data_IF_250855976054
#
_entry.id   IF_250855976054
#
_cell.length_a   1.000
_cell.length_b   1.000
_cell.length_c   1.000
_cell.angle_alpha   90.00
_cell.angle_beta   90.00
_cell.angle_gamma   90.00
#
_symmetry.space_group_name_H-M   'P 1'
#
loop_
_entity.id
_entity.type
_entity.pdbx_description
1 polymer ?
#
# COMPACT_ATOMS: atom_id res chain seq x y z
N UNK A 1 -13.05 3.29 -0.76
CA UNK A 1 -13.75 4.38 -1.66
C UNK A 1 -14.60 5.26 -0.81
N UNK A 2 -14.00 5.94 0.33
CA UNK A 2 -14.78 7.15 0.59
C UNK A 2 -15.04 8.39 -0.18
N UNK A 3 -15.92 8.67 -0.68
CA UNK A 3 -16.56 10.15 -1.15
C UNK A 3 -16.61 10.55 -2.14
N UNK A 4 -15.58 9.96 -2.59
CA UNK A 4 -15.27 9.76 -4.19
C UNK A 4 -16.32 9.33 -4.55
N UNK A 5 -16.97 9.94 -6.24
CA UNK A 5 -18.40 9.88 -7.22
C UNK A 5 -17.74 8.32 -7.50
N UNK A 6 -18.99 7.91 -8.57
CA UNK A 6 -18.74 6.21 -8.85
C UNK A 6 -17.53 6.80 -10.09
N UNK A 7 -17.53 7.90 -10.64
CA UNK A 7 -16.46 8.28 -11.95
C UNK A 7 -15.04 7.98 -11.43
N UNK A 8 -15.09 8.84 -10.08
CA UNK A 8 -13.74 9.11 -9.45
C UNK A 8 -12.92 7.56 -8.82
N UNK A 9 -14.31 6.87 -8.65
CA UNK A 9 -13.93 5.36 -7.91
C UNK A 9 -13.30 4.66 -8.98
N UNK A 10 -13.28 4.76 -10.38
CA UNK A 10 -13.67 4.20 -11.14
C UNK A 10 -12.01 3.44 -11.55
N UNK A 11 -10.99 4.97 -11.76
CA UNK A 11 -9.57 4.43 -12.13
C UNK A 11 -8.83 3.37 -10.98
N UNK A 12 -9.15 3.98 -9.74
CA UNK A 12 -8.42 2.95 -8.47
C UNK A 12 -9.07 1.41 -8.81
N UNK A 13 -10.02 0.89 -9.20
CA UNK A 13 -10.70 0.42 -9.34
C UNK A 13 -9.91 -0.73 -11.01
N UNK A 14 -9.56 0.40 -11.92
CA UNK A 14 -9.41 -0.45 -13.29
C UNK A 14 -7.79 -0.67 -13.06
N UNK A 15 -6.90 -0.04 -12.21
CA UNK A 15 -5.40 -0.17 -12.27
C UNK A 15 -5.15 -1.17 -11.31
N UNK A 16 -5.65 -1.44 -10.14
CA UNK A 16 -5.71 -2.99 -9.49
C UNK A 16 -6.07 -4.10 -10.44
N UNK A 17 -7.33 -4.23 -11.12
CA UNK A 17 -7.47 -5.05 -12.08
C UNK A 17 -6.60 -5.17 -13.35
N UNK A 18 -6.01 -4.13 -14.13
CA UNK A 18 -4.95 -3.94 -15.24
C UNK A 18 -3.97 -4.87 -14.62
N UNK A 19 -3.58 -4.78 -13.56
CA UNK A 19 -2.05 -5.37 -12.83
C UNK A 19 -2.40 -6.80 -12.95
N UNK A 20 -3.51 -7.46 -12.18
CA UNK A 20 -4.30 -8.47 -11.96
C UNK A 20 -4.37 -9.33 -13.37
N UNK A 21 -5.16 -8.67 -14.31
CA UNK A 21 -5.13 -8.87 -15.56
C UNK A 21 -3.93 -9.24 -16.37
N UNK A 22 -2.63 -8.21 -16.41
CA UNK A 22 -1.08 -8.82 -16.64
C UNK A 22 -0.72 -10.05 -16.05
N UNK A 23 -1.03 -10.07 -14.62
CA UNK A 23 0.06 -11.54 -13.90
C UNK A 23 -0.62 -12.51 -14.31
N UNK A 24 -2.60 -12.50 -14.52
CA UNK A 24 -3.04 -13.33 -14.71
C UNK A 24 -2.63 -13.99 -16.20
N UNK A 25 -1.93 -13.21 -16.95
CA UNK A 25 -1.60 -14.36 -18.55
C UNK A 25 -0.76 -14.87 -18.05
N UNK A 26 0.24 -15.28 -16.91
CA UNK A 26 1.46 -16.21 -16.51
C UNK A 26 0.74 -16.99 -15.54
N UNK A 27 -0.16 -17.09 -14.71
CA UNK A 27 -0.74 -17.39 -13.32
C UNK A 27 -2.20 -17.92 -13.62
N UNK A 28 -2.59 -19.10 -13.83
CA UNK A 28 -3.45 -20.06 -13.70
C UNK A 28 -4.74 -19.35 -12.81
N UNK A 29 -4.18 -19.30 -11.14
CA UNK A 29 -4.62 -19.44 -10.05
C UNK A 29 -4.92 -17.44 -9.62
N UNK A 30 -4.45 -16.97 -10.78
CA UNK A 30 -4.27 -15.39 -10.01
C UNK A 30 -5.56 -15.07 -11.25
N UNK A 31 -5.05 -15.41 -12.47
CA UNK A 31 -6.87 -15.78 -13.61
C UNK A 31 -7.85 -16.16 -13.01
N UNK A 32 -8.18 -17.46 -12.26
CA UNK A 32 -9.10 -17.26 -11.54
C UNK A 32 -9.60 -16.60 -10.71
N UNK A 33 -9.02 -16.43 -9.74
CA UNK A 33 -8.51 -15.19 -8.78
C UNK A 33 -9.34 -13.72 -9.48
N UNK A 34 -8.76 -13.54 -10.32
CA UNK A 34 -9.58 -12.53 -11.45
C UNK A 34 -10.56 -12.17 -11.62
N UNK A 35 -10.92 -13.05 -12.05
CA UNK A 35 -12.52 -13.73 -12.79
C UNK A 35 -13.55 -13.76 -11.56
N UNK A 36 -13.30 -14.26 -10.45
CA UNK A 36 -13.65 -14.28 -9.11
C UNK A 36 -14.46 -12.80 -8.51
N UNK A 37 -13.53 -12.17 -8.69
CA UNK A 37 -13.36 -10.55 -8.38
C UNK A 37 -13.92 -9.87 -9.20
N UNK A 38 -14.33 -10.17 -10.29
CA UNK A 38 -15.41 -9.24 -11.28
C UNK A 38 -16.87 -8.91 -10.84
N UNK A 39 -17.68 -9.97 -10.14
CA UNK A 39 -19.21 -9.52 -9.47
C UNK A 39 -18.51 -8.44 -8.34
N UNK A 40 -18.12 -8.67 -7.37
CA UNK A 40 -17.54 -7.80 -6.34
C UNK A 40 -16.71 -6.30 -7.01
N UNK A 41 -16.25 -6.15 -7.96
CA UNK A 41 -15.58 -5.01 -8.62
C UNK A 41 -16.89 -4.11 -8.81
N UNK A 42 -17.73 -5.01 -9.55
CA UNK A 42 -19.05 -4.23 -10.50
C UNK A 42 -20.21 -4.22 -9.15
N UNK A 43 -20.60 -4.84 -8.34
CA UNK A 43 -21.36 -4.57 -7.26
C UNK A 43 -21.11 -3.17 -6.01
N UNK A 44 -19.60 -3.39 -5.91
CA UNK A 44 -19.09 -2.58 -5.07
C UNK A 44 -19.86 -0.92 -5.61
N UNK A 45 -19.57 -1.03 -6.28
CA UNK A 45 -19.76 1.05 -6.98
C UNK A 45 -21.24 1.17 -6.85
N UNK A 46 -22.21 -0.28 -6.36
CA UNK A 46 -23.46 0.03 -6.18
C UNK A 46 -23.71 0.14 -4.37
N UNK A 47 -22.76 -0.32 -3.49
CA UNK A 47 -22.90 -0.71 -2.49
C UNK A 47 -23.08 0.60 -1.87
N UNK A 48 -24.35 1.21 -1.44
CA UNK A 48 -25.01 2.15 -0.28
C UNK A 48 -24.17 1.67 0.81
N UNK A 49 -24.03 2.89 1.28
CA UNK A 49 -23.25 2.90 2.63
C UNK A 49 -24.10 3.40 3.58
N UNK A 50 -24.12 2.28 4.72
CA UNK A 50 -24.80 2.67 6.04
C UNK A 50 -25.10 3.93 6.69
N UNK A 51 -26.19 4.40 6.83
CA UNK A 51 -26.45 5.26 7.98
C UNK A 51 -25.53 4.99 9.23
N UNK A 52 -24.52 5.69 9.85
CA UNK A 52 -24.80 5.62 11.10
C UNK A 52 -26.03 5.98 11.96
N UNK A 53 -25.85 4.99 12.75
CA UNK A 53 -26.98 4.80 13.75
C UNK A 53 -27.11 5.80 14.85
N UNK A 54 -28.54 5.32 16.04
CA UNK A 54 -29.05 6.45 16.97
C UNK A 54 -28.28 7.84 16.69
N UNK A 55 -27.79 8.42 17.63
CA UNK A 55 -27.92 10.20 17.86
C UNK A 55 -26.94 10.74 16.44
N UNK A 56 -26.58 10.25 15.92
CA UNK A 56 -25.61 10.25 14.52
C UNK A 56 -26.55 10.15 13.46
N UNK A 57 -27.34 10.10 13.37
CA UNK A 57 -28.45 9.50 12.22
C UNK A 57 -29.17 10.27 11.12
N UNK A 58 -29.45 11.21 12.24
CA UNK A 58 -29.66 12.68 11.43
C UNK A 58 -28.60 13.64 11.44
N UNK A 59 -27.45 13.73 12.06
CA UNK A 59 -26.58 14.63 11.42
C UNK A 59 -25.96 14.61 10.09
N UNK A 60 -25.44 15.99 9.55
CA UNK A 60 -24.86 16.20 8.22
C UNK A 60 -23.98 15.22 8.05
N UNK A 61 -23.55 14.33 7.22
CA UNK A 61 -22.29 13.10 7.08
C UNK A 61 -21.41 13.51 5.58
N UNK A 62 -20.41 14.10 6.07
CA UNK A 62 -19.73 13.74 4.99
C UNK A 62 -18.59 13.21 4.95
N UNK A 63 -18.23 12.39 2.99
CA UNK A 63 -17.65 11.36 3.20
C UNK A 63 -16.03 12.28 2.66
N UNK A 64 -15.05 11.51 3.06
CA UNK A 64 -13.38 11.87 2.53
C UNK A 64 -13.05 10.77 2.10
N UNK A 65 -11.79 11.14 1.24
CA UNK A 65 -11.19 9.77 0.73
C UNK A 65 -9.73 9.52 1.90
N UNK A 66 -9.81 8.04 1.72
CA UNK A 66 -9.15 7.87 3.03
C UNK A 66 -7.77 7.74 2.97
N UNK A 67 -7.30 8.06 1.84
CA UNK A 67 -5.82 8.59 1.83
C UNK A 67 -5.50 10.05 1.99
N UNK A 68 -6.41 11.16 1.06
CA UNK A 68 -6.79 12.05 1.39
C UNK A 68 -6.71 12.74 2.96
N UNK A 69 -7.68 11.51 3.65
CA UNK A 69 -7.93 12.21 5.28
C UNK A 69 -6.35 11.61 5.84
N UNK A 70 -5.36 10.74 5.18
CA UNK A 70 -4.20 10.42 5.96
C UNK A 70 -3.28 11.72 5.32
N UNK A 71 -3.66 11.97 4.19
CA UNK A 71 -2.01 13.11 3.38
C UNK A 71 -2.57 14.23 4.86
N UNK A 72 -3.68 14.74 4.97
CA UNK A 72 -4.77 15.78 5.05
C UNK A 72 -4.02 15.88 7.07
N UNK A 73 -4.26 14.65 7.89
CA UNK A 73 -3.38 14.52 9.28
C UNK A 73 -1.88 14.31 9.40
N UNK A 74 -1.76 14.31 8.43
CA UNK A 74 0.68 14.75 8.27
C UNK A 74 0.50 15.99 8.09
N UNK A 75 0.14 16.43 7.10
CA UNK A 75 0.61 17.97 6.36
C UNK A 75 -0.37 19.14 7.09
N UNK A 76 -1.55 19.41 7.71
CA UNK A 76 -2.21 20.27 8.54
C UNK A 76 -1.57 20.11 9.84
N UNK A 77 -1.03 18.97 10.68
CA UNK A 77 -0.46 18.55 11.68
C UNK A 77 1.19 18.45 11.75
N UNK A 78 2.04 18.97 10.37
CA UNK A 78 3.04 19.76 10.55
C UNK A 78 3.73 20.67 10.73
N UNK A 79 4.76 21.44 10.84
CA UNK A 79 5.44 22.34 11.07
C UNK A 79 5.67 23.37 9.62
N UNK A 80 5.57 22.79 8.07
CA UNK A 80 6.22 22.91 7.41
C UNK A 80 4.86 23.58 6.42
N UNK A 81 3.58 24.12 7.06
CA UNK A 81 3.08 24.57 6.13
C UNK A 81 2.95 25.86 5.02
N UNK A 82 3.88 26.42 5.25
CA UNK A 82 4.63 27.34 4.48
C UNK A 82 4.81 27.20 3.05
N UNK A 83 5.89 25.80 3.41
CA UNK A 83 7.02 25.36 2.58
C UNK A 83 5.83 24.30 1.75
N UNK A 84 6.98 24.34 0.49
CA UNK A 84 6.67 22.77 -0.09
C UNK A 84 6.76 21.32 0.20
N UNK A 85 5.76 20.68 0.56
CA UNK A 85 6.16 19.36 1.45
C UNK A 85 5.74 18.37 0.46
N UNK A 86 6.21 17.17 0.25
CA UNK A 86 5.85 15.61 0.10
C UNK A 86 5.12 15.29 0.91
N UNK A 87 3.77 14.69 0.45
CA UNK A 87 3.29 14.19 1.69
C UNK A 87 2.59 12.69 1.14
N UNK A 88 2.93 11.53 1.95
CA UNK A 88 3.27 10.21 1.56
C UNK A 88 2.23 9.60 2.27
N UNK A 89 1.11 8.87 1.88
CA UNK A 89 0.20 7.97 2.96
C UNK A 89 0.58 6.74 1.79
N UNK A 90 0.80 6.17 3.01
CA UNK A 90 1.16 4.24 2.62
C UNK A 90 0.47 3.37 3.85
N UNK A 91 -0.28 2.92 3.40
CA UNK A 91 -1.04 2.26 4.36
C UNK A 91 -1.60 0.41 3.74
N UNK A 92 -1.67 -0.56 4.55
CA UNK A 92 -1.90 -2.24 4.10
C UNK A 92 -3.40 -2.01 3.43
N UNK A 93 -4.54 -1.49 3.67
CA UNK A 93 -5.53 -1.61 3.08
C UNK A 93 -6.20 -0.21 3.15
N UNK A 94 -5.95 0.80 1.66
CA UNK A 94 -6.62 2.06 1.57
C UNK A 94 -7.73 1.68 0.49
N UNK A 95 -8.33 2.72 -0.17
CA UNK A 95 -9.52 2.63 -1.47
C UNK A 95 -9.10 1.80 -2.94
N UNK A 96 -8.66 0.84 -2.57
CA UNK A 96 -7.86 0.06 -3.47
C UNK A 96 -6.54 0.58 -3.85
N UNK A 97 -5.76 1.44 -3.22
CA UNK A 97 -4.35 1.98 -2.85
C UNK A 97 -3.90 1.53 -1.81
N UNK A 98 -2.74 1.50 -1.54
CA UNK A 98 -2.21 1.35 -0.21
C UNK A 98 -1.03 2.63 -0.62
N UNK A 99 -1.37 3.61 -1.34
CA UNK A 99 -0.51 4.44 -1.04
C UNK A 99 -0.71 5.80 -2.07
N UNK A 100 -0.48 7.11 -1.70
CA UNK A 100 -0.62 8.03 -2.68
C UNK A 100 0.38 9.12 -2.36
N UNK A 101 0.54 10.13 -3.20
CA UNK A 101 2.08 11.19 -2.98
C UNK A 101 0.78 12.15 -3.62
N UNK A 102 1.00 13.08 -2.68
CA UNK A 102 0.46 14.96 -2.69
C UNK A 102 1.28 16.09 -2.58
N UNK A 103 1.02 17.32 -2.91
CA UNK A 103 2.05 18.10 -2.80
C UNK A 103 1.51 19.15 -1.81
N UNK A 104 1.94 19.28 -0.40
CA UNK A 104 1.11 20.29 -0.09
C UNK A 104 2.11 21.68 0.34
N UNK A 105 1.52 22.91 -0.30
CA UNK A 105 1.53 23.96 -0.43
C UNK A 105 0.72 25.03 -0.03
N UNK A 106 1.30 26.20 1.00
CA UNK A 106 0.13 27.59 1.42
C UNK A 106 -1.05 26.91 1.84
N UNK A 107 -1.15 25.42 2.75
CA UNK A 107 -2.13 25.24 3.41
C UNK A 107 -3.39 24.81 2.68
N UNK A 108 -2.99 24.79 1.10
CA UNK A 108 -3.50 23.47 -0.06
C UNK A 108 -2.50 22.26 -0.14
N UNK A 109 -3.66 21.10 0.06
CA UNK A 109 -2.94 19.76 -0.89
C UNK A 109 -3.37 19.37 -2.15
N UNK A 110 -2.59 19.37 -3.07
CA UNK A 110 -2.80 19.22 -4.33
C UNK A 110 -2.26 17.30 -4.51
N UNK A 111 -3.24 16.73 -5.08
CA UNK A 111 -2.78 15.14 -5.23
C UNK A 111 -1.64 15.44 -6.79
N UNK A 112 -1.03 14.35 -6.43
CA UNK A 112 0.05 14.02 -7.66
C UNK A 112 0.12 12.64 -8.16
N UNK A 113 0.32 11.47 -7.11
CA UNK A 113 0.09 10.34 -7.66
C UNK A 113 -0.25 9.08 -6.64
N UNK A 114 -0.62 7.93 -7.40
CA UNK A 114 -1.38 6.87 -6.90
C UNK A 114 -0.15 5.64 -6.87
N UNK A 115 0.06 5.20 -5.52
CA UNK A 115 0.24 3.58 -6.15
C UNK A 115 -0.90 2.80 -5.58
N UNK A 116 -0.12 1.51 -6.33
CA UNK A 116 -1.13 0.61 -6.71
C UNK A 116 -1.60 -0.96 -6.02
N UNK A 117 -2.30 -1.13 -5.67
CA UNK A 117 -3.22 -1.84 -5.11
C UNK A 117 -2.60 -3.40 -4.73
N UNK A 118 -2.74 -3.55 -3.30
CA UNK A 118 -2.64 -4.96 -2.60
C UNK A 118 -3.18 -4.79 -1.24
N UNK A 119 -3.58 -6.22 -0.71
CA UNK A 119 -3.80 -6.03 0.54
C UNK A 119 -3.27 -6.87 1.62
N UNK A 120 -2.60 -5.82 2.52
CA UNK A 120 -1.98 -6.35 3.33
C UNK A 120 -2.50 -6.59 4.80
N UNK A 121 -2.43 -7.65 5.84
CA UNK A 121 -3.32 -8.20 6.55
C UNK A 121 -2.43 -7.64 7.99
N UNK A 122 -2.87 -7.40 9.45
CA UNK A 122 -2.83 -6.99 10.14
C UNK A 122 -1.52 -7.99 10.96
N UNK A 123 -0.27 -7.10 11.17
CA UNK A 123 0.38 -8.00 12.55
C UNK A 123 1.98 -7.40 12.16
N UNK A 124 2.32 -5.47 11.33
CA UNK A 124 3.27 -4.99 11.69
C UNK A 124 3.98 -5.12 12.79
N UNK A 125 3.49 -4.78 14.17
CA UNK A 125 4.20 -4.53 14.91
C UNK A 125 5.27 -6.15 15.62
N UNK A 126 4.74 -6.77 15.66
CA UNK A 126 5.52 -8.27 16.08
C UNK A 126 6.89 -8.58 15.10
N UNK A 127 6.67 -8.10 14.02
CA UNK A 127 7.72 -8.36 12.73
C UNK A 127 8.85 -7.81 13.00
N UNK A 128 8.72 -6.20 13.59
CA UNK A 128 9.78 -5.25 13.92
C UNK A 128 10.33 -5.85 15.12
N UNK A 129 10.27 -6.28 15.87
CA UNK A 129 10.58 -6.65 17.58
C UNK A 129 11.36 -7.84 17.18
N UNK A 130 11.27 -8.36 16.50
CA UNK A 130 11.74 -9.75 15.89
C UNK A 130 12.91 -9.52 15.01
N UNK A 131 12.91 -8.72 14.00
CA UNK A 131 13.75 -8.17 12.98
C UNK A 131 15.21 -7.16 13.28
N UNK A 132 15.40 -6.98 15.02
CA UNK A 132 16.44 -6.78 15.08
C UNK A 132 17.46 -8.20 15.67
N UNK A 133 17.34 -9.08 15.81
CA UNK A 133 18.14 -10.22 16.46
C UNK A 133 18.27 -11.56 15.07
N UNK A 134 17.41 -10.83 13.42
CA UNK A 134 17.88 -11.59 12.46
C UNK A 134 19.12 -11.30 11.60
N UNK A 135 19.16 -11.94 10.63
CA UNK A 135 20.11 -11.64 9.53
C UNK A 135 18.64 -11.36 8.31
N UNK A 136 19.14 -10.30 7.47
CA UNK A 136 18.35 -9.81 6.25
C UNK A 136 18.35 -10.87 5.13
N UNK A 137 19.58 -11.64 5.33
CA UNK A 137 20.00 -12.67 3.89
C UNK A 137 19.65 -13.65 4.42
N UNK A 138 19.17 -14.97 3.64
CA UNK A 138 18.84 -14.27 1.89
C UNK A 138 17.18 -13.93 2.14
N UNK A 139 16.84 -13.97 3.03
CA UNK A 139 15.01 -13.25 2.54
C UNK A 139 15.21 -12.48 1.50
N UNK A 140 15.93 -10.92 2.24
CA UNK A 140 15.84 -9.94 1.65
C UNK A 140 16.25 -9.74 -0.11
N UNK A 141 16.98 -10.42 -0.59
CA UNK A 141 17.91 -11.23 -1.97
C UNK A 141 16.69 -11.98 -2.85
N UNK A 142 16.16 -12.81 -1.83
CA UNK A 142 14.99 -13.59 -2.98
C UNK A 142 13.86 -12.70 -3.26
N UNK A 143 13.66 -11.49 -2.11
CA UNK A 143 12.47 -10.80 -2.22
C UNK A 143 12.35 -10.01 -3.89
N UNK A 144 13.92 -9.40 -3.63
CA UNK A 144 13.88 -8.12 -4.57
C UNK A 144 14.81 -9.03 -5.77
N UNK A 145 14.80 -10.56 -5.71
CA UNK A 145 14.73 -11.19 -7.52
C UNK A 145 13.49 -11.42 -7.65
N UNK A 146 12.32 -11.14 -7.17
CA UNK A 146 10.47 -11.21 -7.30
C UNK A 146 10.16 -8.90 -7.71
N UNK A 147 11.08 -8.46 -7.64
CA UNK A 147 10.64 -7.30 -7.31
C UNK A 147 11.34 -6.34 -8.68
N UNK A 148 10.38 -5.78 -9.27
CA UNK A 148 11.17 -4.66 -10.59
C UNK A 148 10.98 -3.17 -10.06
N UNK A 149 12.03 -3.19 -9.20
CA UNK A 149 12.66 -1.99 -9.10
C UNK A 149 12.20 -0.66 -9.37
N UNK A 150 11.82 -1.01 -11.27
CA UNK A 150 11.82 -0.10 -12.11
C UNK A 150 10.50 0.76 -12.83
N UNK A 151 9.14 -0.10 -11.83
CA UNK A 151 8.26 0.01 -12.62
C UNK A 151 7.19 -0.65 -11.35
N UNK A 152 6.91 0.60 -10.61
CA UNK A 152 6.17 0.38 -9.62
C UNK A 152 4.49 0.35 -10.24
N UNK A 153 4.32 -0.08 -11.25
CA UNK A 153 2.80 -0.25 -11.78
C UNK A 153 2.97 -2.23 -12.04
N UNK A 154 4.11 -2.30 -12.24
CA UNK A 154 4.37 -4.06 -12.09
C UNK A 154 5.63 -4.43 -11.38
N UNK A 155 5.20 -4.07 -10.22
CA UNK A 155 6.40 -4.08 -9.27
C UNK A 155 6.56 -5.37 -8.71
N UNK A 156 5.59 -6.65 -8.40
CA UNK A 156 5.99 -7.78 -8.29
C UNK A 156 5.67 -8.53 -9.66
N UNK A 157 6.66 -9.78 -9.54
CA UNK A 157 6.16 -10.85 -10.63
C UNK A 157 4.91 -11.79 -10.01
N UNK A 158 4.89 -12.82 -10.89
CA UNK A 158 3.62 -13.72 -10.07
C UNK A 158 4.06 -14.22 -9.19
N UNK A 159 5.16 -14.38 -8.50
CA UNK A 159 5.39 -15.26 -7.24
C UNK A 159 5.14 -14.59 -6.01
N UNK A 160 5.47 -12.76 -6.17
CA UNK A 160 4.86 -11.92 -4.79
C UNK A 160 3.48 -11.44 -5.27
N UNK A 161 3.19 -11.79 -6.10
CA UNK A 161 1.86 -11.66 -6.66
C UNK A 161 0.64 -12.75 -6.09
N UNK A 162 1.45 -13.54 -5.94
CA UNK A 162 0.42 -14.77 -5.26
C UNK A 162 0.54 -14.65 -4.01
N UNK A 163 1.70 -14.16 -3.33
CA UNK A 163 1.74 -14.25 -1.46
C UNK A 163 0.57 -12.98 -1.49
N UNK A 164 0.69 -11.94 -1.96
CA UNK A 164 0.35 -10.32 -1.80
C UNK A 164 -1.49 -10.37 -2.41
N UNK A 165 -1.86 -11.00 -2.90
CA UNK A 165 -3.45 -11.08 -3.70
C UNK A 165 -4.19 -12.31 -2.95
N UNK A 166 -3.68 -13.32 -2.63
CA UNK A 166 -4.03 -14.26 -2.42
C UNK A 166 -3.29 -15.33 -0.71
N UNK A 167 -2.85 -14.27 -0.21
CA UNK A 167 -2.18 -14.46 0.94
C UNK A 167 -2.39 -15.60 2.20
N UNK A 168 -4.14 -15.94 2.37
CA UNK A 168 -4.82 -16.39 2.54
C UNK A 168 -5.11 -17.71 1.90
N UNK A 169 -4.64 -18.13 1.28
CA UNK A 169 -4.78 -19.22 0.33
C UNK A 169 -3.72 -20.22 0.38
N UNK A 170 -3.79 -21.14 0.18
CA UNK A 170 -2.65 -22.43 -0.24
C UNK A 170 -1.42 -22.16 -0.92
N UNK A 171 -1.86 -21.17 -2.29
CA UNK A 171 -1.18 -21.03 -3.32
C UNK A 171 -0.23 -19.72 -3.10
N UNK A 172 -1.08 -18.87 -2.24
CA UNK A 172 0.16 -17.57 -1.28
C UNK A 172 0.91 -17.98 -0.26
N UNK A 173 0.33 -19.33 0.38
CA UNK A 173 1.21 -19.74 2.04
C UNK A 173 2.50 -20.46 1.26
N UNK A 174 2.19 -21.29 0.20
CA UNK A 174 3.31 -21.72 -0.60
C UNK A 174 4.65 -21.64 -0.76
N UNK A 175 4.32 -20.27 -1.68
CA UNK A 175 5.20 -19.40 -2.00
C UNK A 175 6.23 -18.59 -1.33
N UNK A 176 5.39 -18.52 -0.33
CA UNK A 176 5.64 -17.84 1.30
C UNK A 176 6.79 -18.18 1.56
N UNK A 177 6.69 -19.96 2.14
CA UNK A 177 7.01 -20.73 2.45
C UNK A 177 8.19 -21.22 2.16
N UNK A 178 8.24 -20.79 0.43
CA UNK A 178 9.39 -21.41 -0.66
C UNK A 178 10.30 -19.99 -0.12
N UNK A 179 10.24 -18.79 -0.33
CA UNK A 179 10.83 -18.03 -0.17
C UNK A 179 11.51 -17.91 1.00
N UNK A 180 10.90 -18.16 2.17
CA UNK A 180 11.24 -18.42 3.53
C UNK A 180 12.23 -19.73 4.18
N UNK A 181 12.25 -20.29 3.38
CA UNK A 181 12.95 -21.98 3.25
C UNK A 181 14.18 -21.88 4.00
N UNK A 182 14.35 -22.37 5.15
CA UNK A 182 15.76 -22.37 5.80
C UNK A 182 15.73 -21.17 7.05
N UNK A 183 15.41 -20.56 7.09
CA UNK A 183 15.14 -19.44 7.48
C UNK A 183 14.27 -19.55 9.41
N UNK A 184 14.91 -19.11 10.00
CA UNK A 184 14.20 -17.94 11.28
C UNK A 184 13.54 -17.58 11.23
N UNK A 185 12.63 -17.51 12.42
CA UNK A 185 11.33 -16.40 12.36
C UNK A 185 12.09 -14.86 12.44
N UNK A 186 12.71 -14.82 13.30
CA UNK A 186 13.86 -13.60 13.39
C UNK A 186 14.95 -13.23 12.11
N UNK A 187 15.61 -14.16 10.96
CA UNK A 187 15.72 -13.56 9.73
C UNK A 187 14.53 -13.64 9.03
N UNK A 188 13.40 -14.42 8.84
CA UNK A 188 12.60 -13.63 8.22
C UNK A 188 11.94 -12.35 8.16
N UNK A 189 12.14 -11.74 9.68
CA UNK A 189 11.58 -10.67 10.14
C UNK A 189 12.55 -9.45 9.97
N UNK A 190 13.72 -9.48 9.78
CA UNK A 190 15.01 -9.16 9.76
C UNK A 190 14.72 -8.94 8.02
N UNK A 191 14.58 -9.36 7.22
CA UNK A 191 14.81 -9.71 5.95
C UNK A 191 13.36 -9.12 5.26
N UNK A 192 12.27 -9.07 5.89
CA UNK A 192 10.83 -8.34 5.22
C UNK A 192 10.99 -6.46 5.96
N UNK A 193 11.74 -7.02 7.31
CA UNK A 193 12.22 -5.22 7.55
C UNK A 193 13.07 -4.52 6.48
N UNK A 194 13.94 -5.43 6.21
CA UNK A 194 15.54 -4.64 5.38
C UNK A 194 14.53 -4.41 4.07
N UNK A 195 14.16 -5.28 3.78
CA UNK A 195 12.90 -5.40 2.16
C UNK A 195 12.28 -3.92 1.83
N UNK A 196 11.56 -3.94 3.57
CA UNK A 196 10.24 -2.74 3.38
C UNK A 196 11.17 -1.40 3.25
N UNK A 197 12.07 -1.14 4.37
CA UNK A 197 12.91 -0.21 3.95
C UNK A 197 13.95 0.22 2.61
N UNK A 198 14.55 -0.51 2.49
CA UNK A 198 14.94 -0.24 0.78
C UNK A 198 13.76 -0.44 -0.22
N UNK A 199 13.07 -0.79 -0.31
CA UNK A 199 11.99 -0.60 -1.17
C UNK A 199 10.82 1.20 -1.11
N UNK A 200 10.43 1.00 -0.03
CA UNK A 200 10.24 2.24 0.71
C UNK A 200 11.13 3.41 0.18
N UNK A 201 12.30 3.62 0.92
CA UNK A 201 13.13 4.55 0.49
C UNK A 201 13.54 5.04 -0.63
N UNK A 202 13.92 3.85 -0.97
CA UNK A 202 14.20 3.91 -3.10
C UNK A 202 12.99 5.25 -3.58
N UNK A 203 11.51 4.75 -3.36
CA UNK A 203 10.35 5.23 -3.79
C UNK A 203 10.70 6.72 -3.59
N UNK A 204 10.49 6.70 -2.40
CA UNK A 204 9.99 7.82 -1.60
C UNK A 204 11.31 9.11 -2.27
N UNK A 205 12.95 8.66 -2.25
CA UNK A 205 13.78 9.87 -2.98
C UNK A 205 13.49 9.66 -4.12
N UNK A 206 13.14 8.65 -4.96
CA UNK A 206 12.46 8.88 -6.79
C UNK A 206 11.68 10.05 -6.82
N UNK A 207 9.72 9.71 -5.83
CA UNK A 207 8.96 11.22 -5.65
C UNK A 207 10.06 12.35 -5.36
N UNK A 208 10.78 12.18 -4.11
CA UNK A 208 11.40 13.80 -4.15
C UNK A 208 12.45 14.27 -5.07
N UNK A 209 13.19 13.57 -5.46
CA UNK A 209 13.48 14.18 -7.01
C UNK A 209 12.47 14.61 -8.08
N UNK A 210 11.56 13.56 -8.13
CA UNK A 210 10.61 14.25 -9.21
C UNK A 210 9.89 14.88 -9.09
N UNK A 211 9.47 15.54 -7.67
CA UNK A 211 8.73 16.16 -7.08
C UNK A 211 8.85 17.64 -6.48
N UNK A 212 10.44 17.73 -6.22
CA UNK A 212 11.32 18.25 -6.15
C UNK A 212 10.91 19.17 -4.60
N UNK A 213 10.92 18.03 -3.96
CA UNK A 213 10.37 18.73 -2.24
C UNK A 213 11.35 18.33 -1.34
N UNK A 214 11.85 18.71 0.12
CA UNK A 214 13.08 18.37 0.51
C UNK A 214 12.40 18.41 1.86
N UNK A 215 11.10 18.47 2.00
CA UNK A 215 9.92 18.48 3.74
C UNK A 215 9.18 17.30 2.67
N UNK A 216 9.24 16.36 4.26
CA UNK A 216 8.76 15.43 3.89
C UNK A 216 7.12 15.32 5.02
N UNK A 217 5.91 15.06 5.00
CA UNK A 217 4.87 14.18 6.01
C UNK A 217 4.78 12.93 5.45
N UNK A 218 4.19 12.10 6.54
CA UNK A 218 4.38 11.05 6.31
C UNK A 218 3.13 10.27 7.20
N UNK A 219 2.01 9.49 6.51
CA UNK A 219 1.28 8.94 7.08
C UNK A 219 0.72 7.78 6.81
N UNK A 220 -0.10 7.02 7.46
CA UNK A 220 -0.68 5.44 7.14
C UNK A 220 0.31 4.52 8.21
N UNK A 221 -0.44 3.13 7.95
CA UNK A 221 0.28 1.71 8.77
C UNK A 221 1.40 1.49 8.77
N UNK A 222 1.76 2.05 7.42
CA UNK A 222 3.22 1.37 6.68
C UNK A 222 4.33 2.38 7.72
N UNK A 223 4.00 3.47 8.03
CA UNK A 223 4.84 4.70 8.45
C UNK A 223 4.55 4.87 10.16
N UNK A 224 3.71 3.58 10.50
CA UNK A 224 3.80 3.11 11.89
C UNK A 224 5.05 2.20 12.42
N UNK A 225 6.01 2.45 11.51
CA UNK A 225 7.26 1.34 11.24
C UNK A 225 8.27 2.54 11.80
N UNK A 226 8.60 2.73 13.30
CA UNK A 226 9.40 3.57 13.72
C UNK A 226 10.90 3.42 12.61
N UNK A 227 11.50 1.89 12.62
CA UNK A 227 12.90 1.65 11.85
C UNK A 227 12.48 2.29 10.30
N UNK A 228 11.50 2.14 9.50
CA UNK A 228 11.21 2.77 8.36
C UNK A 228 11.49 4.31 8.39
N UNK A 229 10.96 4.74 9.47
CA UNK A 229 10.95 6.35 9.77
C UNK A 229 12.48 7.13 9.67
N UNK A 230 13.50 6.17 10.30
CA UNK A 230 14.52 6.71 10.83
C UNK A 230 15.65 6.55 9.50
N UNK A 231 15.21 5.97 8.35
CA UNK A 231 16.30 5.86 7.46
C UNK A 231 15.71 7.07 6.92
#
# INVERSE_FOLDING_TARGET
>A
MAGLSRWDQKPYVDTLFHYMANVAKQEPDIKKFYWNQQPARITRLFKQRQKPAGVLAEKPTQTVEHHLAHAASAYYASPFADERVGVISLDGVGDFSWGSVWLGEHGELQKVEHLLGFKATRHEGKVLGLAAFGNPEPLLSRLLAHTNQTDWTNLFDAKLARIVLQFAKEVGQSALRELCEGLSQEDVAAGIQAYTEQLICAWVQEQAQKLQFSKLALAGGVFANVKLNQR
#
